data_IF_487465605049
#
_entry.id   IF_487465605049
#
_cell.length_a   1.000
_cell.length_b   1.000
_cell.length_c   1.000
_cell.angle_alpha   90.00
_cell.angle_beta   90.00
_cell.angle_gamma   90.00
#
_symmetry.space_group_name_H-M   'P 1'
#
loop_
_entity.id
_entity.type
_entity.pdbx_description
1 polymer ?
#
# COMPACT_ATOMS: atom_id res chain seq x y z
N UNK A 1 -56.01 -9.94 -24.98
CA UNK A 1 -54.35 -9.12 -25.65
C UNK A 1 -53.70 -8.39 -24.48
N UNK A 2 -54.33 -7.91 -23.11
CA UNK A 2 -52.95 -7.28 -22.37
C UNK A 2 -52.09 -8.37 -21.68
N UNK A 3 -52.87 -9.81 -21.30
CA UNK A 3 -51.90 -10.92 -20.47
C UNK A 3 -50.87 -11.13 -21.75
N UNK A 4 -51.12 -11.45 -22.81
CA UNK A 4 -49.84 -11.86 -23.79
C UNK A 4 -48.98 -10.85 -23.73
N UNK A 5 -48.94 -9.55 -24.04
CA UNK A 5 -48.16 -8.71 -24.40
C UNK A 5 -47.23 -8.62 -23.08
N UNK A 6 -47.76 -8.96 -21.86
CA UNK A 6 -46.54 -8.91 -20.59
C UNK A 6 -45.63 -10.34 -20.51
N UNK A 7 -46.38 -11.47 -20.83
CA UNK A 7 -45.35 -12.68 -20.72
C UNK A 7 -44.21 -12.96 -22.34
N UNK A 8 -44.83 -11.89 -23.40
CA UNK A 8 -43.49 -11.68 -24.56
C UNK A 8 -42.65 -10.58 -24.40
N UNK A 9 -42.77 -9.77 -23.33
CA UNK A 9 -42.03 -9.09 -22.77
C UNK A 9 -41.24 -9.68 -21.61
N UNK A 10 -42.01 -10.37 -20.62
CA UNK A 10 -41.22 -11.34 -19.80
C UNK A 10 -40.00 -12.25 -20.46
N UNK A 11 -40.35 -13.07 -21.31
CA UNK A 11 -39.52 -13.90 -22.08
C UNK A 11 -38.65 -13.54 -23.03
N UNK A 12 -38.85 -12.12 -23.73
CA UNK A 12 -37.48 -11.31 -24.33
C UNK A 12 -36.78 -10.94 -23.10
N UNK A 13 -37.01 -10.38 -22.34
CA UNK A 13 -36.19 -10.43 -21.10
C UNK A 13 -35.59 -11.16 -20.56
N UNK A 14 -35.71 -12.69 -20.45
CA UNK A 14 -35.22 -13.76 -19.99
C UNK A 14 -34.35 -14.39 -21.11
N UNK A 15 -34.80 -14.75 -22.47
CA UNK A 15 -33.94 -14.22 -23.78
C UNK A 15 -32.76 -13.49 -23.34
N UNK A 16 -32.63 -12.28 -23.36
CA UNK A 16 -31.79 -11.36 -22.96
C UNK A 16 -31.05 -11.34 -22.15
N UNK A 17 -30.91 -11.87 -20.98
CA UNK A 17 -30.17 -12.44 -19.85
C UNK A 17 -30.08 -13.89 -19.91
N UNK A 18 -30.39 -14.74 -20.85
CA UNK A 18 -29.88 -16.08 -20.71
C UNK A 18 -28.76 -15.68 -22.10
N UNK A 19 -29.18 -15.10 -23.18
CA UNK A 19 -27.59 -14.61 -24.15
C UNK A 19 -26.58 -14.33 -23.81
N UNK A 20 -26.36 -13.63 -22.92
CA UNK A 20 -25.49 -12.81 -22.26
C UNK A 20 -24.35 -13.87 -21.17
N UNK A 21 -25.74 -14.86 -20.44
CA UNK A 21 -24.81 -15.38 -19.56
C UNK A 21 -24.26 -16.41 -20.75
N UNK A 22 -24.58 -17.08 -21.44
CA UNK A 22 -24.64 -17.93 -22.62
C UNK A 22 -22.79 -17.49 -23.34
N UNK A 23 -22.27 -16.09 -23.58
CA UNK A 23 -21.40 -15.40 -24.59
C UNK A 23 -20.32 -15.43 -23.51
N UNK A 24 -20.32 -15.15 -22.17
CA UNK A 24 -19.19 -15.19 -21.37
C UNK A 24 -18.72 -16.55 -21.14
N UNK A 25 -19.40 -17.62 -20.68
CA UNK A 25 -18.87 -18.91 -20.88
C UNK A 25 -18.46 -19.72 -21.91
N UNK A 26 -18.92 -19.42 -23.03
CA UNK A 26 -18.13 -19.23 -24.39
C UNK A 26 -16.54 -18.55 -24.62
N UNK A 27 -16.64 -17.78 -23.80
CA UNK A 27 -15.33 -16.50 -23.65
C UNK A 27 -14.30 -17.40 -22.99
N UNK A 28 -15.01 -18.08 -21.43
CA UNK A 28 -14.11 -18.68 -20.65
C UNK A 28 -13.75 -19.85 -21.12
N UNK A 29 -14.39 -20.91 -21.82
CA UNK A 29 -14.09 -21.77 -22.75
C UNK A 29 -13.18 -21.91 -23.50
N UNK A 30 -13.30 -20.92 -24.15
CA UNK A 30 -12.14 -20.61 -25.45
C UNK A 30 -10.47 -19.71 -24.83
N UNK A 31 -10.63 -19.38 -23.50
CA UNK A 31 -9.19 -19.23 -22.52
C UNK A 31 -8.78 -20.40 -22.28
N UNK A 32 -9.55 -21.62 -21.90
CA UNK A 32 -8.95 -22.69 -21.30
C UNK A 32 -8.96 -23.65 -22.27
N UNK A 33 -9.57 -23.29 -23.45
CA UNK A 33 -8.80 -24.34 -24.65
C UNK A 33 -7.62 -23.21 -25.55
N UNK A 34 -7.26 -22.31 -24.88
CA UNK A 34 -5.91 -21.50 -24.93
C UNK A 34 -6.09 -20.81 -26.18
N UNK A 35 -7.55 -20.29 -26.86
CA UNK A 35 -7.57 -19.60 -27.49
C UNK A 35 -8.07 -18.27 -27.42
N UNK A 36 -6.24 -17.95 -26.63
CA UNK A 36 -6.58 -16.11 -26.11
C UNK A 36 -6.95 -14.80 -27.01
N UNK A 37 -6.86 -14.99 -27.96
CA UNK A 37 -7.15 -13.80 -28.75
C UNK A 37 -8.40 -14.10 -28.74
N UNK A 38 -8.98 -14.93 -29.43
CA UNK A 38 -10.77 -15.12 -29.36
C UNK A 38 -11.52 -14.75 -28.22
N UNK A 39 -10.87 -15.17 -27.16
CA UNK A 39 -11.52 -15.29 -25.51
C UNK A 39 -10.90 -13.66 -25.37
N UNK A 40 -10.40 -13.07 -25.42
CA UNK A 40 -9.98 -11.74 -24.78
C UNK A 40 -11.24 -10.66 -26.03
N UNK A 41 -11.29 -10.97 -27.00
CA UNK A 41 -12.27 -9.62 -28.09
C UNK A 41 -13.56 -10.27 -27.88
N UNK A 42 -14.21 -11.77 -27.37
CA UNK A 42 -15.26 -11.60 -26.78
C UNK A 42 -15.23 -11.51 -25.50
N UNK A 43 -14.29 -11.22 -24.39
CA UNK A 43 -14.82 -10.59 -23.05
C UNK A 43 -14.34 -9.22 -23.47
N UNK A 44 -13.81 -8.81 -24.00
CA UNK A 44 -14.10 -7.35 -24.42
C UNK A 44 -15.42 -6.37 -24.90
N UNK A 45 -15.83 -7.44 -25.79
CA UNK A 45 -17.36 -6.92 -26.65
C UNK A 45 -18.27 -7.28 -25.19
N UNK A 46 -18.33 -8.00 -23.83
CA UNK A 46 -18.95 -8.17 -23.12
C UNK A 46 -18.73 -6.98 -21.49
N UNK A 47 -17.78 -6.39 -22.03
CA UNK A 47 -17.69 -5.15 -20.90
C UNK A 47 -18.81 -4.25 -20.96
N UNK A 48 -19.70 -3.93 -21.73
CA UNK A 48 -20.74 -3.14 -21.67
C UNK A 48 -22.19 -4.12 -21.31
N UNK A 49 -22.08 -5.33 -21.33
CA UNK A 49 -23.61 -6.44 -20.90
C UNK A 49 -24.35 -5.42 -20.10
N UNK A 50 -25.42 -5.27 -20.38
CA UNK A 50 -26.15 -5.46 -19.52
C UNK A 50 -26.57 -5.55 -17.68
N UNK A 51 -26.17 -6.86 -17.87
CA UNK A 51 -25.50 -7.60 -16.67
C UNK A 51 -24.57 -7.30 -15.84
N UNK A 52 -24.52 -6.54 -15.10
CA UNK A 52 -23.17 -6.32 -13.46
C UNK A 52 -22.15 -7.30 -13.91
N UNK A 53 -23.41 -8.91 -13.79
CA UNK A 53 -22.56 -10.07 -13.24
C UNK A 53 -21.64 -10.05 -14.15
N UNK A 54 -22.17 -10.08 -15.81
CA UNK A 54 -21.69 -10.24 -17.35
C UNK A 54 -20.42 -9.53 -16.89
N UNK A 55 -20.67 -8.08 -17.09
CA UNK A 55 -19.12 -7.51 -16.98
C UNK A 55 -18.26 -7.69 -15.91
N UNK A 56 -18.63 -8.06 -14.64
CA UNK A 56 -17.66 -8.26 -13.76
C UNK A 56 -17.24 -9.74 -13.85
N UNK A 57 -17.60 -10.68 -14.98
CA UNK A 57 -16.73 -11.45 -15.44
C UNK A 57 -15.48 -11.69 -16.47
N UNK A 58 -16.30 -10.93 -17.23
CA UNK A 58 -15.30 -10.02 -18.44
C UNK A 58 -14.25 -9.58 -18.07
N UNK A 59 -14.51 -8.57 -17.33
CA UNK A 59 -13.23 -7.52 -16.58
C UNK A 59 -12.26 -8.64 -15.98
N UNK A 60 -12.54 -9.45 -15.13
CA UNK A 60 -11.92 -10.31 -14.27
C UNK A 60 -10.84 -10.87 -15.91
N UNK A 61 -11.60 -11.60 -17.01
CA UNK A 61 -11.22 -12.38 -18.13
C UNK A 61 -10.37 -11.29 -18.62
N UNK A 62 -10.52 -10.37 -19.13
CA UNK A 62 -10.15 -9.43 -19.92
C UNK A 62 -8.39 -9.50 -19.19
N UNK A 63 -8.93 -9.07 -17.89
CA UNK A 63 -7.55 -8.80 -17.25
C UNK A 63 -6.65 -9.75 -16.36
N UNK A 64 -7.58 -11.48 -17.15
CA UNK A 64 -6.06 -12.81 -16.64
C UNK A 64 -5.64 -12.56 -17.85
N UNK A 65 -6.46 -12.89 -18.69
CA UNK A 65 -5.41 -12.55 -20.68
C UNK A 65 -4.69 -11.48 -20.83
N UNK A 66 -4.95 -10.81 -20.63
CA UNK A 66 -3.64 -9.59 -20.75
C UNK A 66 -3.63 -9.11 -21.63
N UNK A 67 -2.55 -8.53 -22.34
CA UNK A 67 -2.12 -8.11 -23.68
C UNK A 67 -2.24 -6.66 -24.31
N UNK A 68 -1.80 -6.41 -25.10
CA UNK A 68 -1.89 -5.04 -25.78
C UNK A 68 -3.28 -3.90 -25.22
N UNK A 69 -4.84 -4.65 -25.90
CA UNK A 69 -5.32 -4.25 -26.03
C UNK A 69 -7.02 -4.08 -24.63
N UNK A 70 -5.98 -5.33 -23.66
CA UNK A 70 -6.79 -4.92 -22.42
C UNK A 70 -6.55 -4.00 -21.59
N UNK A 71 -5.57 -3.17 -21.51
CA UNK A 71 -5.52 -2.17 -20.43
C UNK A 71 -6.50 -1.13 -21.12
N UNK A 72 -6.27 -0.44 -22.44
CA UNK A 72 -7.27 0.43 -23.10
C UNK A 72 -8.75 0.11 -22.55
N UNK A 73 -8.97 -1.15 -23.15
CA UNK A 73 -10.47 -1.71 -22.79
C UNK A 73 -10.98 -1.60 -21.98
N UNK A 74 -10.02 -2.31 -20.22
CA UNK A 74 -10.61 -1.76 -18.75
C UNK A 74 -10.25 0.22 -18.45
N UNK A 75 -9.17 0.58 -19.35
CA UNK A 75 -9.31 2.14 -18.39
C UNK A 75 -10.66 2.86 -19.01
N UNK A 76 -10.96 2.01 -20.41
CA UNK A 76 -13.02 3.19 -20.49
C UNK A 76 -14.11 2.63 -19.72
N UNK A 77 -13.49 1.62 -18.83
CA UNK A 77 -14.61 0.94 -17.97
C UNK A 77 -14.53 1.85 -16.43
N UNK A 78 -13.57 2.88 -16.25
CA UNK A 78 -12.68 4.05 -14.95
C UNK A 78 -14.79 4.12 -14.92
N UNK A 79 -15.50 4.67 -15.58
CA UNK A 79 -16.78 5.37 -15.14
C UNK A 79 -17.90 4.13 -14.82
N UNK A 80 -17.80 2.67 -14.50
CA UNK A 80 -18.53 1.64 -14.36
C UNK A 80 -19.52 2.28 -12.77
N UNK A 81 -20.92 1.93 -12.87
CA UNK A 81 -21.52 2.19 -12.15
C UNK A 81 -21.68 1.45 -10.73
N UNK A 82 -21.35 -0.03 -11.22
CA UNK A 82 -21.65 -1.14 -10.38
C UNK A 82 -19.72 -0.82 -9.14
N UNK A 83 -19.92 -0.43 -8.07
CA UNK A 83 -18.89 -0.59 -7.33
C UNK A 83 -18.53 -1.67 -7.12
N UNK A 84 -18.74 -2.57 -7.28
CA UNK A 84 -18.12 -4.45 -7.29
C UNK A 84 -17.77 -4.45 -9.06
N UNK A 85 -17.78 -4.30 -9.84
CA UNK A 85 -17.28 -4.30 -11.14
C UNK A 85 -16.25 -3.54 -10.96
N UNK A 86 -16.48 -1.79 -11.20
CA UNK A 86 -15.52 -0.90 -10.75
C UNK A 86 -14.66 -0.66 -10.01
N UNK A 87 -13.91 -1.70 -8.91
CA UNK A 87 -13.00 -2.37 -7.60
C UNK A 87 -12.65 -3.56 -8.52
N UNK A 88 -13.11 -4.03 -9.27
CA UNK A 88 -12.47 -5.36 -10.42
C UNK A 88 -11.60 -4.44 -11.83
N UNK A 89 -12.29 -3.92 -12.11
CA UNK A 89 -11.61 -2.79 -13.36
C UNK A 89 -10.16 -1.89 -13.05
N UNK A 90 -10.19 -1.76 -11.62
CA UNK A 90 -9.17 -0.71 -10.76
C UNK A 90 -7.74 -1.93 -10.64
N UNK A 91 -8.43 -3.30 -10.28
CA UNK A 91 -7.46 -4.00 -9.76
C UNK A 91 -6.73 -4.69 -11.32
N UNK A 92 -7.32 -4.88 -12.02
CA UNK A 92 -6.85 -5.46 -13.52
C UNK A 92 -6.31 -4.51 -14.02
N UNK A 93 -6.66 -3.02 -14.00
CA UNK A 93 -5.98 -2.34 -14.72
C UNK A 93 -4.28 -2.26 -13.84
N UNK A 94 -4.05 -2.42 -12.69
CA UNK A 94 -3.02 -2.46 -11.92
C UNK A 94 -2.25 -3.61 -12.21
N UNK A 95 -2.55 -5.05 -12.18
CA UNK A 95 -2.50 -6.36 -12.95
C UNK A 95 -1.87 -6.35 -14.36
N UNK A 96 -2.30 -5.43 -15.21
CA UNK A 96 -2.10 -5.61 -16.34
C UNK A 96 -0.85 -4.44 -16.91
N UNK A 97 -1.07 -3.42 -16.02
CA UNK A 97 -0.03 -2.74 -15.68
C UNK A 97 0.11 -1.72 -16.85
N UNK A 98 -1.69 -1.00 -16.64
CA UNK A 98 -1.61 0.21 -18.19
C UNK A 98 -1.31 1.38 -17.70
N UNK A 99 -0.03 1.71 -17.75
CA UNK A 99 0.44 3.15 -16.87
C UNK A 99 -0.60 4.40 -17.26
N UNK A 100 -0.74 4.84 -19.13
CA UNK A 100 -1.88 5.68 -18.50
C UNK A 100 -3.18 5.83 -17.71
N UNK A 101 -3.33 4.84 -16.94
CA UNK A 101 -4.24 4.56 -16.21
C UNK A 101 -4.31 5.19 -14.87
N UNK A 102 -2.82 5.83 -14.71
CA UNK A 102 -2.47 5.80 -13.42
C UNK A 102 -2.94 7.05 -13.36
N UNK A 103 -2.85 8.22 -13.01
CA UNK A 103 -3.56 9.16 -12.82
C UNK A 103 -5.22 9.73 -12.51
N UNK A 104 -5.78 9.00 -13.30
CA UNK A 104 -7.05 8.93 -13.13
C UNK A 104 -7.87 7.67 -11.61
N UNK A 105 -6.62 7.00 -11.88
CA UNK A 105 -6.85 6.00 -10.56
C UNK A 105 -6.55 7.04 -9.19
N UNK A 106 -5.50 7.54 -9.32
CA UNK A 106 -4.85 8.57 -8.24
C UNK A 106 -5.98 9.39 -7.66
N UNK A 107 -6.88 10.29 -8.40
CA UNK A 107 -7.57 11.08 -8.68
C UNK A 107 -9.03 10.47 -7.98
N UNK A 108 -9.55 9.29 -8.39
CA UNK A 108 -10.68 8.75 -7.69
C UNK A 108 -10.22 8.40 -6.22
N UNK A 109 -9.12 8.28 -5.36
CA UNK A 109 -8.63 8.09 -4.33
C UNK A 109 -9.50 9.09 -2.84
N UNK A 110 -9.73 10.43 -3.68
CA UNK A 110 -10.36 11.84 -3.26
C UNK A 110 -11.56 11.28 -2.82
N UNK A 111 -12.51 10.27 -3.22
CA UNK A 111 -13.82 10.24 -3.11
C UNK A 111 -14.28 8.46 -3.30
N UNK A 112 -13.15 8.08 -2.88
CA UNK A 112 -12.91 6.32 -2.59
C UNK A 112 -13.58 5.83 -0.88
N UNK A 113 -14.57 5.18 -0.83
CA UNK A 113 -14.90 4.22 0.49
C UNK A 113 -13.87 3.50 0.53
N UNK A 114 -13.86 2.96 2.12
CA UNK A 114 -12.64 1.61 2.33
C UNK A 114 -12.41 0.26 0.95
N UNK A 115 -13.51 0.13 1.07
CA UNK A 115 -13.22 -0.73 -0.15
C UNK A 115 -12.54 -0.38 -1.57
N UNK A 116 -12.98 0.56 -2.14
CA UNK A 116 -12.32 0.90 -3.56
C UNK A 116 -10.68 1.27 -3.00
N UNK A 117 -10.23 2.33 -1.57
CA UNK A 117 -9.45 2.44 -1.45
C UNK A 117 -8.51 1.55 -1.44
N UNK A 118 -8.79 0.08 -0.86
CA UNK A 118 -8.14 -1.48 -1.00
C UNK A 118 -7.72 -1.96 -2.34
N UNK A 119 -8.80 -1.32 -3.02
CA UNK A 119 -8.38 -1.83 -4.49
C UNK A 119 -7.20 -1.09 -4.99
N UNK A 120 -7.84 0.76 -5.24
CA UNK A 120 -6.73 1.38 -5.54
C UNK A 120 -5.36 0.67 -5.01
N UNK A 121 -4.95 0.55 -3.74
CA UNK A 121 -3.70 0.04 -2.96
C UNK A 121 -3.44 -1.01 -3.83
N UNK A 122 -3.87 -2.03 -4.05
CA UNK A 122 -3.73 -3.40 -4.92
C UNK A 122 -2.97 -2.99 -6.38
N UNK A 123 -3.90 -2.18 -7.10
CA UNK A 123 -3.43 -1.80 -8.03
C UNK A 123 -1.91 -1.14 -8.14
N UNK A 124 -1.79 -0.33 -7.54
CA UNK A 124 -1.14 0.97 -6.71
C UNK A 124 1.04 0.01 -6.87
N UNK A 125 0.08 -1.04 -6.01
CA UNK A 125 1.12 -2.25 -6.06
C UNK A 125 1.82 -2.60 -6.64
N UNK A 126 0.89 -3.16 -7.82
CA UNK A 126 0.69 -3.82 -8.97
C UNK A 126 1.89 -3.04 -9.77
N UNK A 127 1.44 -1.91 -9.74
CA UNK A 127 1.79 -0.88 -10.75
C UNK A 127 3.53 -0.52 -10.31
N UNK A 128 3.56 -0.47 -9.28
CA UNK A 128 5.18 -0.24 -8.43
C UNK A 128 5.28 1.14 -8.16
N UNK A 129 6.79 0.90 -8.41
CA UNK A 129 7.27 2.54 -8.10
C UNK A 129 6.85 3.77 -9.48
N UNK A 130 6.40 3.65 -10.24
CA UNK A 130 5.94 5.04 -11.39
C UNK A 130 4.56 5.34 -10.69
N UNK A 131 3.72 4.28 -9.86
CA UNK A 131 2.66 5.17 -9.44
C UNK A 131 3.08 5.17 -8.22
N UNK A 132 3.31 4.69 -7.16
CA UNK A 132 3.94 5.11 -6.43
C UNK A 132 4.02 6.91 -5.93
N UNK A 133 5.47 6.81 -6.79
CA UNK A 133 5.80 8.31 -6.95
C UNK A 133 4.47 9.40 -7.59
N UNK A 134 3.35 9.17 -8.15
CA UNK A 134 2.04 10.02 -8.42
C UNK A 134 1.46 9.98 -7.39
N UNK A 135 1.23 8.99 -6.49
CA UNK A 135 0.50 9.30 -5.22
C UNK A 135 1.30 10.29 -4.33
N UNK A 136 2.21 9.85 -4.25
CA UNK A 136 3.55 10.90 -2.98
C UNK A 136 3.64 12.41 -3.89
N UNK A 137 3.95 12.48 -4.83
CA UNK A 137 3.62 13.82 -5.23
C UNK A 137 2.17 14.54 -5.09
N UNK A 138 0.93 13.83 -5.27
CA UNK A 138 -0.39 14.00 -5.46
C UNK A 138 -0.70 14.37 -3.71
N UNK A 139 0.04 13.69 -2.39
CA UNK A 139 0.08 13.78 -1.26
C UNK A 139 1.18 15.16 -1.13
N UNK A 140 2.31 15.31 -1.69
CA UNK A 140 3.10 16.61 -1.13
C UNK A 140 2.62 17.85 -2.03
N UNK A 141 1.77 17.85 -2.99
CA UNK A 141 1.51 19.19 -3.62
C UNK A 141 0.24 19.97 -2.64
N UNK A 142 -0.98 18.89 -2.56
CA UNK A 142 -1.74 19.02 -2.15
C UNK A 142 -2.07 20.10 -0.60
N UNK A 143 -2.90 21.07 -1.14
CA UNK A 143 -2.86 22.27 0.11
C UNK A 143 -4.20 22.11 0.74
N UNK A 144 -5.19 21.57 0.10
CA UNK A 144 -6.70 20.59 0.45
C UNK A 144 -6.41 19.25 2.01
N UNK A 145 -6.97 20.22 2.85
CA UNK A 145 -6.70 18.75 3.78
C UNK A 145 -7.49 17.90 3.54
N UNK A 146 -8.23 17.60 3.36
CA UNK A 146 -9.92 16.75 2.99
C UNK A 146 -8.58 15.83 1.75
N UNK A 147 -8.51 16.30 1.17
CA UNK A 147 -7.72 15.66 -0.42
C UNK A 147 -6.58 15.29 0.18
N UNK A 148 -5.74 15.88 0.82
CA UNK A 148 -4.08 15.33 1.36
C UNK A 148 -4.31 14.22 2.44
N UNK A 149 -5.10 14.28 2.75
CA UNK A 149 -5.78 13.14 3.91
C UNK A 149 -6.52 12.15 3.25
N UNK A 150 -7.09 11.82 1.79
CA UNK A 150 -6.84 10.67 1.42
C UNK A 150 -5.87 10.31 0.84
N UNK A 151 -5.23 11.19 0.31
CA UNK A 151 -3.74 10.94 -0.47
C UNK A 151 -3.04 9.86 0.80
N UNK A 152 -3.03 10.36 2.20
CA UNK A 152 -1.83 9.91 3.31
C UNK A 152 -2.85 8.44 3.11
N UNK A 153 -4.46 8.22 3.48
CA UNK A 153 -4.76 6.82 3.44
C UNK A 153 -4.52 5.97 2.21
N UNK A 154 -4.77 6.13 0.90
CA UNK A 154 -3.86 5.39 0.28
C UNK A 154 -2.49 5.00 0.45
N UNK A 155 -2.01 5.85 0.33
CA UNK A 155 -0.42 5.69 0.66
C UNK A 155 0.20 4.76 1.90
N UNK A 156 -0.89 4.76 3.36
CA UNK A 156 -0.56 3.89 3.78
C UNK A 156 -1.32 2.73 3.78
N UNK A 157 -2.37 2.51 2.89
CA UNK A 157 -3.09 1.09 2.17
C UNK A 157 -2.23 0.64 1.12
N UNK A 158 -1.18 1.51 0.42
CA UNK A 158 -0.18 0.74 -0.15
C UNK A 158 0.75 0.00 0.31
N UNK A 159 1.00 0.05 1.75
CA UNK A 159 2.14 -0.47 2.75
C UNK A 159 3.64 -0.10 2.48
N UNK A 160 4.25 -1.12 2.92
CA UNK A 160 5.82 -1.66 2.79
C UNK A 160 6.13 -0.40 1.36
N UNK A 161 5.63 -0.65 0.32
CA UNK A 161 6.37 -0.40 -0.97
C UNK A 161 6.48 1.39 -0.88
N UNK A 162 5.94 1.92 -0.40
CA UNK A 162 6.26 3.36 -0.22
C UNK A 162 7.05 4.01 -0.04
N UNK A 163 7.98 2.99 1.11
CA UNK A 163 8.80 4.05 1.87
C UNK A 163 9.82 4.71 1.84
N UNK A 164 10.56 4.07 0.10
CA UNK A 164 11.56 4.88 -0.28
C UNK A 164 11.12 6.35 -1.46
N UNK A 165 9.73 6.06 -1.31
CA UNK A 165 9.33 7.46 -2.31
C UNK A 165 9.02 8.44 -1.40
N UNK A 166 8.24 7.95 -0.67
CA UNK A 166 7.82 8.92 1.15
C UNK A 166 8.90 9.44 1.47
N UNK A 167 9.77 8.52 1.89
CA UNK A 167 11.57 9.11 2.75
C UNK A 167 11.65 10.32 1.85
N UNK A 168 11.80 10.65 0.49
CA UNK A 168 12.06 12.03 0.03
C UNK A 168 11.91 13.15 0.51
N UNK A 169 10.40 12.99 0.93
CA UNK A 169 10.28 14.09 1.22
C UNK A 169 10.73 14.80 2.84
N UNK A 170 11.33 13.83 3.53
CA UNK A 170 11.76 14.13 4.78
C UNK A 170 12.84 15.09 4.89
N UNK A 171 13.64 15.08 3.00
CA UNK A 171 14.69 15.61 3.11
C UNK A 171 14.47 17.44 3.21
N UNK A 172 15.59 18.19 4.18
CA UNK A 172 15.93 19.50 4.13
C UNK A 172 14.44 20.20 4.95
N UNK A 173 13.37 19.58 5.90
CA UNK A 173 12.41 20.21 6.55
C UNK A 173 12.01 19.80 7.87
N UNK A 174 11.51 20.41 8.28
CA UNK A 174 11.41 20.92 10.19
C UNK A 174 10.86 19.34 9.99
N UNK A 175 10.56 19.16 12.23
CA UNK A 175 9.52 18.17 12.40
C UNK A 175 8.05 18.73 12.04
N UNK A 176 7.79 19.89 12.33
CA UNK A 176 6.32 20.20 12.12
C UNK A 176 5.51 19.93 10.08
N UNK A 177 6.64 20.48 9.27
CA UNK A 177 6.75 19.95 8.20
C UNK A 177 6.35 18.24 7.97
N UNK A 178 7.21 17.86 8.47
CA UNK A 178 7.33 16.02 8.50
C UNK A 178 6.41 15.21 9.01
N UNK A 179 5.44 15.88 10.23
CA UNK A 179 4.77 15.08 11.16
C UNK A 179 3.74 14.14 10.17
N UNK A 180 2.90 14.94 9.61
CA UNK A 180 2.15 13.74 8.69
C UNK A 180 3.08 12.63 7.89
N UNK A 181 4.19 12.84 7.27
CA UNK A 181 5.17 11.58 6.88
C UNK A 181 5.29 10.72 7.73
N UNK A 182 5.93 11.34 8.53
CA UNK A 182 6.14 10.42 10.03
C UNK A 182 5.16 9.63 10.49
N UNK A 183 3.55 9.91 10.72
CA UNK A 183 2.56 9.41 10.70
C UNK A 183 2.40 8.32 9.50
N UNK A 184 2.92 8.57 8.11
CA UNK A 184 3.00 7.55 7.43
C UNK A 184 3.70 6.35 7.48
N UNK A 185 5.33 6.81 8.11
CA UNK A 185 6.02 6.03 8.13
C UNK A 185 5.75 5.01 9.29
N UNK A 186 5.43 5.59 10.18
CA UNK A 186 5.56 4.61 11.72
C UNK A 186 4.15 3.42 11.59
N UNK A 187 3.25 3.48 10.02
CA UNK A 187 1.94 3.05 9.98
C UNK A 187 2.47 1.89 9.02
N UNK A 188 3.99 2.09 8.09
CA UNK A 188 4.20 1.06 7.14
C UNK A 188 5.39 -0.20 7.88
N UNK A 189 5.10 -1.05 7.72
CA UNK A 189 5.93 -2.38 8.63
C UNK A 189 7.45 -2.61 7.49
N UNK A 190 8.13 -1.56 7.15
CA UNK A 190 9.19 -1.57 6.58
C UNK A 190 10.79 -1.70 7.02
N UNK A 191 11.22 -2.66 7.07
CA UNK A 191 12.78 -2.55 8.13
C UNK A 191 13.59 -1.23 7.63
N UNK A 192 13.16 -0.64 6.58
CA UNK A 192 14.15 0.69 5.74
C UNK A 192 13.61 1.85 6.43
N UNK A 193 12.25 2.01 6.88
CA UNK A 193 11.71 2.95 7.68
C UNK A 193 12.60 2.88 8.95
N UNK A 194 12.82 2.80 9.41
CA UNK A 194 14.00 1.98 11.16
C UNK A 194 15.16 3.01 10.64
N UNK A 195 15.81 2.34 8.93
CA UNK A 195 17.11 3.25 8.73
C UNK A 195 16.84 4.71 8.44
N UNK A 196 15.72 4.96 7.58
CA UNK A 196 15.38 6.26 7.61
C UNK A 196 15.07 7.16 8.47
N UNK A 197 14.27 6.94 9.41
CA UNK A 197 14.21 7.47 11.06
C UNK A 197 15.04 7.64 12.09
N UNK A 198 16.68 6.51 12.05
CA UNK A 198 17.93 6.80 12.87
C UNK A 198 18.09 8.19 12.90
N UNK A 199 18.30 9.33 12.12
CA UNK A 199 18.99 10.06 11.95
C UNK A 199 17.96 11.18 12.92
N UNK A 200 17.16 11.21 12.73
CA UNK A 200 15.93 11.99 13.66
C UNK A 200 15.85 11.35 15.04
N UNK A 201 16.63 10.27 15.56
CA UNK A 201 17.28 10.21 17.46
C UNK A 201 17.84 11.53 18.21
N UNK A 202 18.52 11.96 17.06
CA UNK A 202 19.16 13.53 17.30
C UNK A 202 18.55 14.53 18.21
N UNK A 203 17.21 14.68 17.45
CA UNK A 203 16.61 15.63 16.95
C UNK A 203 15.15 15.62 18.48
N UNK A 204 15.51 16.38 19.60
CA UNK A 204 14.46 16.51 21.10
C UNK A 204 12.86 16.72 20.69
N UNK A 205 12.51 17.29 19.75
CA UNK A 205 11.34 17.22 19.37
C UNK A 205 10.42 16.01 18.71
N UNK A 206 11.38 15.41 17.93
CA UNK A 206 10.92 13.78 17.02
C UNK A 206 11.51 12.62 17.89
N UNK A 207 12.04 12.65 18.57
CA UNK A 207 12.89 11.05 19.15
C UNK A 207 12.17 10.19 19.75
N UNK A 208 11.02 10.80 20.12
CA UNK A 208 10.10 9.93 20.73
C UNK A 208 9.41 9.50 20.09
N UNK A 209 8.84 10.21 19.07
CA UNK A 209 7.65 9.73 17.93
C UNK A 209 8.58 8.80 17.18
N UNK A 210 10.00 8.52 17.12
CA UNK A 210 11.09 8.02 16.43
C UNK A 210 11.01 6.41 17.07
N UNK A 211 11.42 6.91 18.40
CA UNK A 211 11.10 5.49 19.51
C UNK A 211 9.67 4.62 19.25
N UNK A 212 8.74 5.54 19.13
CA UNK A 212 7.49 4.41 19.30
C UNK A 212 7.59 4.19 17.75
N UNK A 213 7.88 4.76 16.39
CA UNK A 213 8.01 3.96 15.07
C UNK A 213 8.79 3.06 15.13
N UNK A 214 9.72 2.69 15.78
CA UNK A 214 10.70 1.41 16.02
C UNK A 214 9.67 0.52 16.56
N UNK A 215 9.34 0.75 17.80
CA UNK A 215 8.25 -0.19 18.49
C UNK A 215 7.46 -0.74 17.75
N UNK A 216 6.33 0.16 17.33
CA UNK A 216 5.59 -0.56 16.18
C UNK A 216 6.14 -1.20 14.95
N UNK A 217 7.45 -1.25 14.81
CA UNK A 217 8.15 -1.70 13.08
C UNK A 217 8.35 -3.73 14.19
N UNK A 218 8.56 -3.73 15.20
CA UNK A 218 9.14 -4.54 16.20
C UNK A 218 10.36 -5.14 16.10
N UNK A 219 10.68 -6.42 15.47
CA UNK A 219 11.07 -7.22 14.96
C UNK A 219 12.03 -6.74 13.55
N UNK A 220 11.34 -5.97 12.51
CA UNK A 220 11.96 -4.96 11.49
C UNK A 220 13.15 -4.25 12.06
N UNK A 221 12.80 -3.77 12.90
CA UNK A 221 13.61 -2.31 13.60
C UNK A 221 14.86 -2.83 14.32
N UNK A 222 15.11 -4.48 14.35
CA UNK A 222 16.01 -4.74 15.48
C UNK A 222 17.92 -4.48 14.90
N UNK A 223 17.58 -4.99 13.51
CA UNK A 223 19.01 -5.39 13.01
C UNK A 223 19.61 -3.99 12.54
N UNK A 224 18.82 -2.59 12.57
CA UNK A 224 18.69 -1.49 12.28
C UNK A 224 19.28 -0.77 13.43
N UNK A 225 18.40 -1.00 14.28
CA UNK A 225 19.24 -0.34 15.60
C UNK A 225 20.88 -0.62 16.37
N UNK A 226 20.83 -2.10 16.22
CA UNK A 226 21.88 -3.23 16.54
C UNK A 226 22.73 -2.14 15.06
N UNK A 227 22.88 -1.81 14.09
CA UNK A 227 23.93 -1.11 13.44
C UNK A 227 24.09 0.48 13.81
N UNK A 228 22.75 0.96 13.84
CA UNK A 228 23.28 2.35 14.59
C UNK A 228 24.07 2.47 15.63
N UNK A 229 23.90 1.59 16.80
CA UNK A 229 24.44 1.55 17.99
C UNK A 229 26.06 1.39 17.87
N UNK A 230 25.89 0.45 17.16
CA UNK A 230 27.41 0.36 16.53
C UNK A 230 28.69 0.96 16.20
N UNK A 231 27.67 2.05 15.12
CA UNK A 231 28.23 3.38 14.74
C UNK A 231 28.56 4.23 15.99
N UNK A 232 27.38 4.51 16.84
CA UNK A 232 27.55 5.32 17.68
C UNK A 232 28.70 5.35 18.93
N UNK A 233 29.50 4.06 18.89
CA UNK A 233 30.49 3.87 19.36
C UNK A 233 31.68 4.35 19.42
N UNK A 234 31.82 5.02 17.86
CA UNK A 234 32.64 6.04 17.08
C UNK A 234 32.34 6.99 17.25
N UNK A 235 30.79 8.07 17.40
CA UNK A 235 30.73 9.36 17.15
C UNK A 235 30.31 9.92 18.37
N UNK A 236 30.05 8.76 19.62
CA UNK A 236 30.44 9.42 20.86
C UNK A 236 28.85 10.30 21.58
N UNK A 237 28.05 10.17 20.24
CA UNK A 237 26.62 11.01 20.77
C UNK A 237 25.91 9.87 21.68
N UNK A 238 25.73 10.56 23.65
CA UNK A 238 25.18 9.76 24.45
C UNK A 238 23.90 9.69 24.56
N UNK A 239 23.50 11.06 24.05
CA UNK A 239 21.59 10.89 23.92
C UNK A 239 21.25 9.90 22.34
N UNK A 240 21.58 10.12 21.76
CA UNK A 240 21.54 9.15 20.61
C UNK A 240 21.66 7.59 21.07
N UNK A 241 23.32 7.47 21.69
CA UNK A 241 23.34 5.73 22.08
C UNK A 241 22.11 5.41 23.16
N UNK A 242 21.82 6.62 24.43
CA UNK A 242 20.94 5.99 24.90
C UNK A 242 19.45 5.59 24.51
N UNK A 243 18.84 6.26 23.80
CA UNK A 243 17.98 6.19 22.55
C UNK A 243 18.00 4.78 22.33
N UNK A 244 18.45 4.66 21.39
CA UNK A 244 19.12 3.19 20.45
C UNK A 244 19.03 1.47 21.89
N UNK A 245 19.78 2.22 22.96
CA UNK A 245 19.88 0.84 24.01
C UNK A 245 18.40 1.04 24.20
N UNK A 246 17.42 1.80 24.64
CA UNK A 246 16.04 2.15 25.00
C UNK A 246 15.55 1.30 23.84
N UNK A 247 15.40 1.44 22.42
CA UNK A 247 14.42 0.90 21.64
C UNK A 247 15.02 -0.55 21.42
N UNK A 248 16.33 -1.03 21.74
CA UNK A 248 16.93 -2.47 21.88
C UNK A 248 15.83 -2.98 22.98
N UNK A 249 15.63 -2.12 24.13
CA UNK A 249 14.67 -2.88 25.36
C UNK A 249 13.50 -3.06 24.98
N UNK A 250 12.83 -2.49 24.99
CA UNK A 250 11.43 -2.31 23.91
C UNK A 250 11.06 -3.66 22.85
N UNK A 251 12.16 -3.59 22.23
CA UNK A 251 11.91 -5.00 20.97
C UNK A 251 12.20 -5.78 21.75
N UNK A 252 12.60 -5.92 23.27
CA UNK A 252 12.82 -7.08 23.70
C UNK A 252 14.18 -7.93 22.51
N UNK A 253 15.33 -7.57 22.42
CA UNK A 253 15.86 -7.83 21.21
C UNK A 253 17.32 -8.80 21.26
N UNK A 254 17.01 -9.81 21.40
CA UNK A 254 17.74 -10.85 22.24
C UNK A 254 19.36 -10.69 21.49
N UNK A 255 19.09 -10.70 20.44
CA UNK A 255 20.15 -9.89 19.49
C UNK A 255 20.99 -8.86 19.69
N UNK A 256 20.68 -8.37 20.37
CA UNK A 256 21.46 -7.48 21.11
C UNK A 256 21.68 -6.84 22.39
N UNK A 257 22.36 -8.24 23.05
CA UNK A 257 22.44 -8.78 24.37
C UNK A 257 23.67 -8.30 24.10
N UNK A 258 24.39 -8.87 23.58
CA UNK A 258 26.21 -8.93 23.07
C UNK A 258 26.11 -7.31 23.18
N UNK A 259 25.94 -6.82 22.09
CA UNK A 259 26.59 -5.22 22.12
C UNK A 259 25.90 -4.70 23.50
N UNK A 260 24.43 -4.38 24.13
CA UNK A 260 24.50 -3.69 24.79
C UNK A 260 25.65 -3.98 26.17
N UNK A 261 25.53 -5.06 26.93
CA UNK A 261 26.52 -5.98 27.41
C UNK A 261 27.86 -4.89 27.48
N UNK A 262 28.05 -4.83 25.86
CA UNK A 262 29.30 -3.90 25.74
C UNK A 262 29.60 -2.56 26.22
N UNK A 263 28.28 -1.94 26.44
CA UNK A 263 28.00 -0.91 27.05
C UNK A 263 28.02 -0.58 28.67
N UNK A 264 28.15 -1.91 29.23
CA UNK A 264 27.61 -2.14 30.59
C UNK A 264 28.53 -1.04 31.47
N UNK A 265 30.18 -1.26 31.18
CA UNK A 265 30.93 -0.16 31.35
C UNK A 265 30.86 1.11 31.63
N UNK A 266 30.12 1.53 30.11
CA UNK A 266 30.45 2.90 29.61
C UNK A 266 30.62 4.00 30.83
N UNK A 267 31.59 4.76 30.70
CA UNK A 267 31.85 6.35 31.37
C UNK A 267 30.31 6.54 31.66
N UNK A 268 29.76 6.80 30.99
CA UNK A 268 28.32 7.60 31.53
C UNK A 268 27.32 6.90 32.39
N UNK A 269 27.06 7.31 33.46
CA UNK A 269 25.79 6.75 34.24
C UNK A 269 24.75 6.77 33.55
N UNK A 270 24.38 7.63 32.69
CA UNK A 270 23.40 8.03 31.86
C UNK A 270 23.02 6.49 30.97
N UNK A 271 24.17 5.98 30.48
CA UNK A 271 24.25 4.71 29.53
C UNK A 271 24.41 3.43 29.93
N UNK A 272 24.80 3.19 31.37
CA UNK A 272 24.83 2.62 32.21
C UNK A 272 23.60 2.05 32.85
N UNK A 273 22.68 3.12 33.27
CA UNK A 273 21.21 2.49 33.64
C UNK A 273 20.27 2.16 32.23
N UNK A 274 20.67 2.77 31.33
CA UNK A 274 20.04 2.59 30.09
C UNK A 274 19.66 1.25 29.92
N UNK A 275 21.14 0.69 29.82
CA UNK A 275 21.73 -0.65 29.62
C UNK A 275 21.23 -1.76 30.77
N UNK A 276 20.94 -1.31 31.96
CA UNK A 276 20.40 -2.41 33.06
C UNK A 276 18.75 -2.26 32.23
N UNK A 277 18.61 -1.49 32.89
CA UNK A 277 16.78 -1.63 32.00
C UNK A 277 16.46 -2.11 30.72
N UNK A 278 17.26 -1.70 30.01
CA UNK A 278 16.97 -2.65 28.64
C UNK A 278 17.47 -4.52 28.41
N UNK A 279 18.23 -4.46 29.48
CA UNK A 279 18.58 -6.06 29.39
C UNK A 279 17.69 -6.41 30.75
N UNK A 280 17.30 -6.01 31.80
CA UNK A 280 16.12 -6.32 32.16
C UNK A 280 14.80 -7.07 31.60
N UNK A 281 14.40 -5.62 30.75
CA UNK A 281 13.26 -6.16 29.50
C UNK A 281 13.15 -7.19 28.44
N UNK A 282 14.68 -7.65 28.51
CA UNK A 282 15.15 -8.61 27.20
C UNK A 282 14.71 -9.71 28.18
N UNK A 283 15.14 -9.47 29.07
CA UNK A 283 15.25 -10.85 30.23
C UNK A 283 14.30 -11.25 30.67
N UNK A 284 13.36 -10.37 30.99
CA UNK A 284 12.28 -10.69 31.55
C UNK A 284 12.05 -11.17 32.89
N UNK A 285 13.09 -11.01 33.48
CA UNK A 285 12.95 -10.87 34.87
C UNK A 285 12.10 -9.37 35.89
#
# INVERSE_FOLDING_TARGET
MRAIRKNIAWIMLIMLFAVGCSSIEKAESLYRQGEKQEALEMAISLLDDDSPKVRLRAVKLVGSIGGPQAGPALHERIVETDGRVLREVVRNLGKVKYEPAIEDLADMATESNSDMLRALADAFREYGKPAIDVIVSRYDSSNQSGIRAAYKDLLIAVGPEIADSISKLLKGRSFFENRDTFDILRQIKNPRVATLMMPYLADEEVAEQVVEAMRNLGSNAIEATINALQKQKKSGDLLVSERLIRILGLLKAKQGIEMLESYSQHDSERIRNAVEQSLFQIRGF
#
